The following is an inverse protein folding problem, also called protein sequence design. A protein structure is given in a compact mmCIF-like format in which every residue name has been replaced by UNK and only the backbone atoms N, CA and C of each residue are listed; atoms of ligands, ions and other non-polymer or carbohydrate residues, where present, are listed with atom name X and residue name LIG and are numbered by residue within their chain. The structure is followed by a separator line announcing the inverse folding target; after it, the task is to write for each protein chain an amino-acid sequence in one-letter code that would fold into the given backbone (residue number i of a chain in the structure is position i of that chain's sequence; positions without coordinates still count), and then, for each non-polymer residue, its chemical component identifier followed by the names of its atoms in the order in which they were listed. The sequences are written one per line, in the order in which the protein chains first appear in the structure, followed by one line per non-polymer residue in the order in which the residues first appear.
data_IF_785892659528
#
_entry.id   IF_785892659528
#
_cell.length_a   1.000
_cell.length_b   1.000
_cell.length_c   1.000
_cell.angle_alpha   90.00
_cell.angle_beta   90.00
_cell.angle_gamma   90.00
#
_symmetry.space_group_name_H-M   'P 1'
#
loop_
_entity.id
_entity.type
_entity.pdbx_description
1 polymer ?
#
# COMPACT_ATOMS: atom_id res chain seq x y z
N UNK A 1 9.99 -64.05 -4.92
CA UNK A 1 9.07 -63.83 -5.76
C UNK A 1 7.69 -64.05 -5.29
N UNK A 2 7.14 -62.47 -5.31
CA UNK A 2 5.21 -62.38 -5.04
C UNK A 2 5.02 -61.32 -5.60
N UNK A 3 4.56 -60.85 -6.87
CA UNK A 3 4.43 -59.70 -7.23
C UNK A 3 3.57 -58.74 -5.99
N UNK A 4 3.79 -57.28 -6.08
CA UNK A 4 2.84 -56.51 -5.72
C UNK A 4 1.86 -55.88 -6.63
N UNK A 5 0.40 -56.15 -6.84
CA UNK A 5 0.00 -55.37 -7.81
C UNK A 5 -0.30 -54.39 -7.78
N UNK A 6 -0.03 -53.64 -9.18
CA UNK A 6 -0.51 -52.09 -8.34
C UNK A 6 -2.46 -52.18 -9.31
N UNK A 7 -2.83 -51.31 -8.75
CA UNK A 7 -4.05 -51.21 -8.55
C UNK A 7 -4.65 -49.85 -10.05
N UNK A 8 -4.42 -50.25 -11.20
CA UNK A 8 -4.69 -48.97 -12.27
C UNK A 8 -6.73 -48.80 -11.73
N UNK A 9 -6.93 -47.77 -11.89
CA UNK A 9 -8.43 -47.77 -12.42
C UNK A 9 -8.65 -46.44 -11.72
N UNK A 10 -8.57 -45.13 -11.57
CA UNK A 10 -8.93 -43.83 -11.48
C UNK A 10 -9.31 -43.34 -12.97
N UNK A 11 -10.86 -43.52 -13.32
CA UNK A 11 -11.34 -43.07 -14.88
C UNK A 11 -11.99 -41.60 -14.20
N UNK A 12 -11.11 -40.23 -14.80
CA UNK A 12 -11.60 -39.16 -15.25
C UNK A 12 -12.82 -38.91 -15.10
N UNK A 13 -13.80 -39.57 -15.87
CA UNK A 13 -15.40 -40.11 -16.04
C UNK A 13 -15.72 -39.62 -15.43
N UNK A 14 -15.78 -40.45 -14.06
CA UNK A 14 -16.36 -40.61 -12.79
C UNK A 14 -17.13 -39.08 -11.93
N UNK A 15 -16.03 -38.28 -11.91
CA UNK A 15 -16.61 -36.70 -11.49
C UNK A 15 -17.45 -36.03 -12.17
N UNK A 16 -18.63 -36.22 -11.34
CA UNK A 16 -19.96 -35.48 -11.95
C UNK A 16 -19.43 -34.07 -12.14
N UNK A 17 -19.56 -33.73 -13.70
CA UNK A 17 -19.49 -32.20 -13.67
C UNK A 17 -20.51 -31.35 -13.17
N UNK A 18 -20.50 -30.62 -11.90
CA UNK A 18 -21.69 -29.92 -11.71
C UNK A 18 -21.20 -28.63 -12.00
N UNK A 19 -21.84 -27.81 -13.11
CA UNK A 19 -22.39 -27.05 -13.31
C UNK A 19 -22.01 -25.86 -12.40
N UNK A 20 -21.08 -24.67 -12.54
CA UNK A 20 -20.76 -23.43 -11.78
C UNK A 20 -21.81 -23.03 -11.96
N UNK A 21 -23.23 -23.04 -11.48
CA UNK A 21 -24.16 -22.02 -11.14
C UNK A 21 -23.74 -20.39 -11.14
N UNK A 22 -23.26 -19.34 -11.46
CA UNK A 22 -23.12 -18.01 -11.20
C UNK A 22 -24.60 -17.96 -10.80
N UNK A 23 -24.45 -17.86 -9.39
CA UNK A 23 -25.28 -16.91 -8.36
C UNK A 23 -24.53 -15.53 -8.71
N UNK A 24 -25.31 -14.83 -10.17
CA UNK A 24 -25.32 -13.68 -10.19
C UNK A 24 -25.98 -13.10 -9.15
N UNK A 25 -25.74 -12.50 -8.26
CA UNK A 25 -26.53 -11.81 -7.03
C UNK A 25 -25.91 -10.60 -7.81
N UNK A 26 -26.66 -10.02 -8.70
CA UNK A 26 -27.35 -8.66 -9.00
C UNK A 26 -27.82 -8.01 -7.45
N UNK A 27 -26.65 -7.95 -6.74
CA UNK A 27 -27.18 -6.67 -5.91
C UNK A 27 -26.57 -5.63 -7.56
N UNK A 28 -27.88 -4.73 -7.85
CA UNK A 28 -27.48 -3.41 -7.62
C UNK A 28 -27.21 -2.53 -7.29
N UNK A 29 -25.60 -3.05 -6.82
CA UNK A 29 -25.08 -1.97 -6.11
C UNK A 29 -24.49 -0.73 -7.06
N UNK A 30 -25.22 0.44 -6.41
CA UNK A 30 -24.99 1.90 -6.95
C UNK A 30 -23.52 1.56 -7.52
N UNK A 31 -22.74 2.03 -8.51
CA UNK A 31 -21.63 1.53 -9.01
C UNK A 31 -20.97 2.77 -8.47
N UNK A 32 -19.65 3.25 -7.79
CA UNK A 32 -19.02 4.51 -7.23
C UNK A 32 -18.17 4.89 -8.56
N UNK A 33 -18.67 5.73 -8.80
CA UNK A 33 -17.83 7.14 -10.15
C UNK A 33 -16.69 7.14 -9.00
N UNK A 34 -15.50 6.71 -9.88
CA UNK A 34 -13.79 6.92 -9.31
C UNK A 34 -13.45 7.71 -11.06
N UNK A 35 -12.43 8.67 -9.98
CA UNK A 35 -12.09 9.34 -11.02
C UNK A 35 -10.18 9.19 -10.27
N UNK A 36 -9.37 9.48 -11.48
CA UNK A 36 -7.99 8.88 -11.02
C UNK A 36 -6.91 10.09 -11.20
N UNK A 37 -6.33 11.04 -11.00
CA UNK A 37 -5.50 12.38 -11.13
C UNK A 37 -4.09 11.47 -11.10
N UNK A 38 -3.39 11.35 -11.96
CA UNK A 38 -1.31 11.38 -12.20
C UNK A 38 -1.82 10.21 -12.63
N UNK A 39 -2.54 9.26 -13.46
CA UNK A 39 -2.43 7.64 -13.83
C UNK A 39 -1.17 7.28 -14.39
N UNK A 40 -0.79 8.47 -15.27
CA UNK A 40 0.59 8.53 -16.08
C UNK A 40 1.91 7.84 -15.28
N UNK A 41 1.75 7.74 -13.66
CA UNK A 41 3.12 7.55 -12.69
C UNK A 41 2.79 5.65 -12.06
N UNK A 42 3.59 5.35 -11.75
CA UNK A 42 3.66 4.06 -11.19
C UNK A 42 2.39 3.78 -9.80
N UNK A 43 2.07 4.58 -9.08
CA UNK A 43 0.98 4.99 -8.33
C UNK A 43 -0.20 4.93 -9.15
N UNK A 44 -0.59 5.69 -9.90
CA UNK A 44 -1.58 5.89 -10.43
C UNK A 44 -2.14 5.00 -11.61
N UNK A 45 -0.96 4.23 -12.23
CA UNK A 45 -1.18 3.16 -12.88
C UNK A 45 -1.96 2.10 -12.16
N UNK A 46 -0.94 1.84 -11.34
CA UNK A 46 -1.34 0.41 -9.73
C UNK A 46 -2.57 0.93 -9.72
N UNK A 47 -3.45 2.15 -9.41
CA UNK A 47 -4.43 2.51 -8.83
C UNK A 47 -5.63 2.33 -9.97
N UNK A 48 -4.97 2.49 -11.22
CA UNK A 48 -5.92 1.73 -12.28
C UNK A 48 -6.29 -0.07 -12.40
N UNK A 49 -4.81 -0.27 -12.24
CA UNK A 49 -5.09 -2.22 -12.02
C UNK A 49 -5.80 -2.37 -11.29
N UNK A 50 -6.01 -1.75 -10.05
CA UNK A 50 -6.75 -2.62 -8.83
C UNK A 50 -8.33 -2.01 -9.33
N UNK A 51 -8.41 -0.44 -9.14
CA UNK A 51 -9.67 0.18 -9.81
C UNK A 51 -10.70 -0.61 -10.98
N UNK A 52 -9.60 -1.13 -11.89
CA UNK A 52 -10.27 -1.96 -13.45
C UNK A 52 -10.79 -3.54 -13.28
N UNK A 53 -9.96 -4.00 -12.20
CA UNK A 53 -10.58 -5.19 -11.30
C UNK A 53 -12.06 -4.70 -10.19
N UNK A 54 -12.42 -4.00 -9.58
CA UNK A 54 -12.83 -3.57 -8.60
C UNK A 54 -14.48 -3.43 -8.49
N UNK A 55 -15.31 -4.60 -7.89
CA UNK A 55 -16.09 -5.10 -8.01
C UNK A 55 -17.64 -3.97 -7.82
N UNK A 56 -17.03 -2.73 -7.14
CA UNK A 56 -17.98 -1.93 -7.29
C UNK A 56 -17.36 -0.11 -7.53
N UNK A 57 -16.18 -0.20 -8.07
CA UNK A 57 -15.34 0.84 -8.82
C UNK A 57 -15.67 0.90 -10.23
N UNK A 58 -16.23 1.93 -10.69
CA UNK A 58 -16.43 2.38 -12.25
C UNK A 58 -15.28 3.77 -12.65
N UNK A 59 -14.42 3.49 -12.94
CA UNK A 59 -13.15 4.43 -13.20
C UNK A 59 -13.78 5.03 -14.74
N UNK A 60 -14.29 6.37 -14.80
CA UNK A 60 -15.21 7.59 -15.51
C UNK A 60 -13.80 8.52 -15.88
N UNK A 61 -13.21 9.01 -14.83
CA UNK A 61 -12.14 9.96 -15.46
C UNK A 61 -10.87 9.50 -15.09
N UNK A 62 -10.03 9.64 -16.34
CA UNK A 62 -8.19 9.43 -15.85
C UNK A 62 -7.88 10.66 -16.34
N UNK A 63 -6.46 11.33 -15.35
CA UNK A 63 -5.65 12.69 -15.61
C UNK A 63 -4.30 11.98 -15.79
N UNK A 64 -3.45 12.83 -16.57
CA UNK A 64 -2.20 12.66 -16.08
C UNK A 64 -1.62 13.37 -17.60
N UNK A 65 -0.36 14.33 -17.11
CA UNK A 65 0.15 15.36 -18.20
C UNK A 65 1.12 14.38 -19.24
N UNK A 66 2.11 13.73 -18.89
CA UNK A 66 2.78 12.87 -19.95
C UNK A 66 2.01 12.55 -21.11
N UNK A 67 0.50 11.86 -20.93
CA UNK A 67 -0.55 11.25 -21.28
C UNK A 67 -1.82 11.26 -22.10
N UNK A 68 -1.64 12.74 -21.94
CA UNK A 68 -3.04 13.78 -21.70
C UNK A 68 -3.19 13.54 -23.43
N UNK A 69 -4.72 13.47 -23.53
CA UNK A 69 -4.60 13.18 -25.21
C UNK A 69 -5.31 11.82 -25.38
N UNK A 70 -4.11 10.92 -25.22
CA UNK A 70 -3.93 9.52 -25.41
C UNK A 70 -5.15 8.81 -24.50
N UNK A 71 -5.51 7.75 -25.62
CA UNK A 71 -6.23 6.33 -24.77
C UNK A 71 -5.89 5.55 -24.12
N UNK A 72 -6.89 5.48 -22.84
CA UNK A 72 -5.87 4.29 -21.74
C UNK A 72 -5.25 2.94 -22.71
N UNK A 73 -5.14 2.73 -23.42
CA UNK A 73 -5.42 0.99 -24.10
C UNK A 73 -3.91 1.58 -25.08
N UNK A 74 -3.67 2.75 -25.39
CA UNK A 74 -2.38 3.10 -25.57
C UNK A 74 -1.24 3.20 -24.48
N UNK A 75 -1.45 3.87 -23.66
CA UNK A 75 -0.54 3.92 -22.26
C UNK A 75 -0.68 2.49 -21.64
N UNK A 76 -1.54 1.70 -21.68
CA UNK A 76 -1.55 0.53 -21.05
C UNK A 76 -2.01 -0.67 -22.14
N UNK A 77 -2.05 -1.51 -22.50
CA UNK A 77 -2.18 -2.34 -23.85
C UNK A 77 -3.12 -3.66 -23.33
N UNK A 78 -2.52 -3.51 -21.94
CA UNK A 78 -3.36 -4.91 -20.92
C UNK A 78 -4.47 -4.51 -19.85
N UNK A 79 -5.09 -3.25 -20.65
CA UNK A 79 -6.62 -2.59 -19.90
C UNK A 79 -7.61 -3.28 -20.27
N UNK A 80 -8.51 -3.55 -19.48
CA UNK A 80 -9.42 -4.69 -19.92
C UNK A 80 -10.28 -3.69 -21.45
N UNK A 81 -11.37 -4.42 -21.47
CA UNK A 81 -11.69 -3.46 -23.07
C UNK A 81 -12.87 -2.25 -22.66
N UNK A 82 -13.30 -2.39 -21.47
CA UNK A 82 -14.26 -1.26 -20.48
C UNK A 82 -13.73 0.04 -20.80
N UNK A 83 -12.09 -0.39 -20.38
CA UNK A 83 -11.70 1.26 -20.21
C UNK A 83 -10.71 1.45 -20.85
N UNK A 84 -10.43 0.89 -22.40
CA UNK A 84 -9.20 0.67 -23.00
C UNK A 84 -9.57 2.09 -24.22
N UNK A 85 -10.91 2.93 -24.22
CA UNK A 85 -11.53 4.18 -25.23
C UNK A 85 -11.08 5.09 -24.28
N UNK A 86 -11.50 4.58 -23.22
CA UNK A 86 -11.18 6.19 -21.81
C UNK A 86 -9.83 7.18 -22.60
N UNK A 87 -9.85 7.99 -22.57
CA UNK A 87 -8.99 9.51 -22.86
C UNK A 87 -8.99 9.33 -21.91
N UNK A 88 -7.30 9.74 -21.29
CA UNK A 88 -6.66 10.51 -20.30
C UNK A 88 -6.68 12.06 -20.43
N UNK A 89 -6.93 12.87 -19.46
CA UNK A 89 -7.48 13.87 -19.84
C UNK A 89 -6.16 14.96 -19.08
N UNK A 90 -5.70 16.01 -19.10
CA UNK A 90 -4.98 17.01 -19.01
C UNK A 90 -5.77 17.19 -17.15
N UNK A 91 -4.89 17.21 -15.68
CA UNK A 91 -5.69 17.59 -14.90
C UNK A 91 -6.39 18.96 -14.54
N UNK A 92 -7.68 18.96 -14.87
CA UNK A 92 -8.42 19.80 -14.57
C UNK A 92 -9.86 19.64 -13.26
N UNK A 93 -9.73 20.36 -12.28
CA UNK A 93 -10.70 20.35 -11.25
C UNK A 93 -12.12 21.08 -12.23
N UNK A 94 -11.70 22.11 -12.67
CA UNK A 94 -13.04 22.38 -13.15
C UNK A 94 -13.98 22.24 -14.33
N UNK A 95 -12.90 20.67 -15.13
CA UNK A 95 -13.72 20.13 -15.83
C UNK A 95 -13.76 18.69 -15.41
N UNK A 96 -14.19 18.15 -14.23
CA UNK A 96 -14.43 16.99 -13.60
C UNK A 96 -15.63 16.59 -13.74
N UNK A 97 -16.21 15.51 -14.69
CA UNK A 97 -17.41 14.97 -14.72
C UNK A 97 -17.92 14.48 -13.10
N UNK A 98 -19.44 14.11 -13.24
CA UNK A 98 -20.21 14.01 -11.86
C UNK A 98 -18.95 12.65 -11.30
N UNK A 99 -18.15 12.48 -9.84
CA UNK A 99 -17.52 11.58 -9.38
C UNK A 99 -18.33 11.52 -7.96
N UNK A 100 -18.11 10.45 -7.33
CA UNK A 100 -18.01 10.04 -6.20
C UNK A 100 -17.12 10.07 -5.54
N UNK A 101 -15.89 10.09 -6.14
CA UNK A 101 -14.60 9.61 -5.20
C UNK A 101 -13.27 9.56 -6.17
N UNK A 102 -12.78 10.08 -5.97
CA UNK A 102 -11.23 10.67 -6.92
C UNK A 102 -9.77 9.74 -5.95
N UNK A 103 -9.12 9.31 -6.52
CA UNK A 103 -7.69 9.24 -6.22
C UNK A 103 -6.60 10.24 -6.73
N UNK A 104 -5.80 10.46 -5.84
CA UNK A 104 -5.06 11.84 -6.55
C UNK A 104 -3.45 11.15 -6.70
N UNK A 105 -2.61 10.47 -6.98
CA UNK A 105 -1.49 10.10 -7.58
C UNK A 105 -0.89 11.09 -7.76
N UNK A 106 -0.05 12.22 -7.25
CA UNK A 106 0.17 13.63 -7.70
C UNK A 106 1.79 13.49 -7.35
N UNK A 107 2.52 14.07 -7.88
CA UNK A 107 4.10 14.65 -7.36
C UNK A 107 4.22 15.20 -6.07
N UNK A 108 4.63 15.17 -5.20
CA UNK A 108 4.85 15.94 -4.18
C UNK A 108 5.00 17.09 -4.50
N UNK A 109 4.03 18.11 -3.61
CA UNK A 109 4.49 19.79 -3.62
C UNK A 109 3.42 19.67 -4.38
N UNK A 110 2.62 19.16 -5.38
CA UNK A 110 1.78 19.47 -6.19
C UNK A 110 0.04 19.23 -5.40
N UNK A 111 -0.15 18.09 -5.04
CA UNK A 111 -1.49 17.35 -5.00
C UNK A 111 -1.97 18.78 -4.05
N UNK A 112 -1.52 19.05 -3.47
CA UNK A 112 -2.45 20.50 -2.17
C UNK A 112 -2.79 21.66 -3.20
N UNK A 113 -2.48 22.27 -4.04
CA UNK A 113 -2.42 23.04 -5.25
C UNK A 113 -4.24 22.33 -5.88
N UNK A 114 -3.46 21.47 -6.79
CA UNK A 114 -4.33 20.41 -7.08
C UNK A 114 -5.86 20.16 -7.06
N UNK A 115 -5.71 19.71 -5.76
CA UNK A 115 -6.86 19.35 -4.91
C UNK A 115 -7.74 20.67 -4.48
N UNK A 116 -7.14 21.89 -4.00
CA UNK A 116 -8.27 22.50 -3.33
C UNK A 116 -9.33 22.82 -3.97
N UNK A 117 -9.87 23.14 -5.37
CA UNK A 117 -11.06 23.16 -5.82
C UNK A 117 -11.88 22.13 -6.41
N UNK A 118 -11.47 20.39 -5.88
CA UNK A 118 -12.35 19.81 -6.23
C UNK A 118 -13.38 19.66 -5.42
N UNK A 119 -14.77 19.64 -5.86
CA UNK A 119 -15.77 19.50 -5.56
C UNK A 119 -16.09 18.84 -3.73
N UNK A 120 -16.97 19.55 -2.54
CA UNK A 120 -16.78 18.84 -1.41
C UNK A 120 -17.41 17.61 -1.51
N UNK A 121 -18.45 17.05 -2.41
CA UNK A 121 -19.62 16.34 -2.15
C UNK A 121 -18.44 15.33 -2.71
N UNK A 122 -17.11 15.42 -3.14
CA UNK A 122 -16.00 14.00 -4.16
C UNK A 122 -15.49 13.51 -2.77
N UNK A 123 -15.03 12.60 -2.38
CA UNK A 123 -14.22 11.58 -1.52
C UNK A 123 -12.95 11.43 -1.76
N UNK A 124 -12.15 11.94 -1.10
CA UNK A 124 -10.41 11.83 -1.87
C UNK A 124 -9.56 11.00 -0.87
N UNK A 125 -8.88 9.75 -1.67
CA UNK A 125 -7.80 9.92 -1.35
C UNK A 125 -6.37 10.50 -1.87
N UNK A 126 -5.17 11.35 -1.02
CA UNK A 126 -4.46 11.62 -1.82
C UNK A 126 -3.14 10.44 -1.45
N UNK A 127 -3.06 10.00 -2.28
CA UNK A 127 -1.52 9.27 -2.38
C UNK A 127 -0.05 9.72 -2.40
N UNK A 128 -0.47 11.25 -2.45
CA UNK A 128 0.81 12.22 -2.42
C UNK A 128 1.72 12.58 -1.05
N UNK A 129 2.08 13.46 -0.65
CA UNK A 129 2.73 13.66 0.74
C UNK A 129 2.19 14.90 1.31
N UNK A 130 1.38 15.51 0.70
CA UNK A 130 1.31 16.74 1.07
C UNK A 130 0.32 17.56 1.87
N UNK A 131 -0.94 16.14 1.81
CA UNK A 131 -1.95 16.57 2.98
C UNK A 131 -1.73 15.46 4.62
N UNK A 132 -0.58 14.98 4.61
CA UNK A 132 -0.20 14.30 5.37
C UNK A 132 -0.20 14.56 6.41
N UNK A 133 -1.06 14.37 7.76
CA UNK A 133 -0.92 15.26 9.43
C UNK A 133 -1.60 17.12 9.07
N UNK A 134 -2.24 17.28 8.29
CA UNK A 134 -2.83 18.15 7.78
C UNK A 134 -4.36 18.53 8.10
N UNK A 135 -4.50 19.30 8.72
CA UNK A 135 -5.83 19.88 9.34
C UNK A 135 -6.96 19.47 8.53
N UNK A 136 -7.94 18.65 8.81
CA UNK A 136 -9.32 18.60 7.73
C UNK A 136 -9.35 17.10 6.60
N UNK A 137 -8.03 16.72 7.17
CA UNK A 137 -7.35 15.51 6.50
C UNK A 137 -7.48 13.99 7.33
N UNK A 138 -7.85 13.22 6.91
CA UNK A 138 -7.48 12.17 8.09
C UNK A 138 -6.07 11.00 7.47
N UNK A 139 -5.23 11.16 8.67
CA UNK A 139 -4.26 9.87 8.08
C UNK A 139 -4.52 8.66 7.91
N UNK A 140 -4.57 7.94 6.45
CA UNK A 140 -4.88 7.00 5.94
C UNK A 140 -4.17 5.42 6.33
N UNK A 141 -3.58 5.07 7.63
CA UNK A 141 -3.09 3.86 8.04
C UNK A 141 -4.28 3.01 8.48
N UNK A 142 -4.85 2.31 7.91
CA UNK A 142 -6.37 1.63 7.63
C UNK A 142 -6.00 0.15 8.78
N UNK A 143 -4.92 0.03 8.80
CA UNK A 143 -4.56 -1.03 9.68
C UNK A 143 -4.25 -0.88 11.09
N UNK A 144 -4.45 0.18 11.47
CA UNK A 144 -4.15 0.77 12.72
C UNK A 144 -5.61 1.81 13.18
N UNK A 145 -6.14 2.67 12.16
CA UNK A 145 -7.37 3.32 12.43
C UNK A 145 -8.66 3.23 11.62
N UNK A 146 -8.87 2.03 11.41
CA UNK A 146 -10.24 2.25 10.34
C UNK A 146 -11.35 3.01 10.50
N UNK A 147 -11.33 2.95 11.99
CA UNK A 147 -12.64 3.79 12.46
C UNK A 147 -12.48 5.54 12.17
N UNK A 148 -11.77 5.76 11.91
CA UNK A 148 -11.45 7.38 11.70
C UNK A 148 -11.27 7.34 10.07
N UNK A 149 -11.21 6.35 9.44
CA UNK A 149 -11.26 6.39 7.45
C UNK A 149 -12.32 6.11 7.45
N UNK A 150 -13.34 5.41 7.95
CA UNK A 150 -14.48 5.02 7.47
C UNK A 150 -15.55 6.26 7.83
N UNK A 151 -15.41 7.27 8.33
CA UNK A 151 -15.96 8.74 8.84
C UNK A 151 -15.52 9.92 7.82
N UNK A 152 -14.40 9.46 6.98
CA UNK A 152 -13.75 10.68 6.41
C UNK A 152 -14.19 10.88 5.18
N UNK A 153 -14.11 12.05 4.80
CA UNK A 153 -14.05 12.12 3.07
C UNK A 153 -12.83 12.67 2.74
N UNK A 154 -11.72 13.16 3.09
CA UNK A 154 -10.72 13.44 2.64
C UNK A 154 -9.76 12.50 3.33
N UNK A 155 -8.87 11.28 2.82
CA UNK A 155 -7.89 10.76 3.50
C UNK A 155 -6.05 11.25 3.05
N UNK A 156 -5.40 11.81 3.64
CA UNK A 156 -4.36 11.21 3.18
C UNK A 156 -3.19 9.96 3.49
N UNK A 157 -3.12 9.53 2.52
CA UNK A 157 -2.35 8.12 1.81
C UNK A 157 -0.94 7.79 2.71
N UNK A 158 -0.91 6.92 3.84
CA UNK A 158 0.62 6.74 4.07
C UNK A 158 1.75 6.46 3.26
N UNK A 159 3.12 7.23 3.67
CA UNK A 159 3.85 7.11 2.82
C UNK A 159 4.65 5.18 2.50
N UNK A 160 5.19 4.93 1.51
CA UNK A 160 5.26 3.16 1.58
C UNK A 160 6.31 3.11 2.66
N UNK A 161 7.30 3.51 2.98
CA UNK A 161 8.37 3.24 3.96
C UNK A 161 7.63 3.21 5.58
N UNK A 162 6.75 4.46 5.85
CA UNK A 162 6.03 4.80 6.75
C UNK A 162 5.09 3.69 6.84
N UNK A 163 4.63 3.05 5.70
CA UNK A 163 3.80 2.07 6.16
C UNK A 163 4.17 0.78 6.31
N UNK A 164 5.36 0.10 5.89
CA UNK A 164 6.28 -1.30 6.55
C UNK A 164 7.11 -0.56 7.44
N UNK A 165 7.47 0.36 8.20
CA UNK A 165 7.36 0.17 9.44
C UNK A 165 6.91 0.39 10.55
N UNK A 166 6.01 1.59 10.20
CA UNK A 166 4.64 1.42 11.01
C UNK A 166 3.76 0.01 11.50
N UNK A 167 3.78 -0.57 10.49
CA UNK A 167 3.36 -1.80 11.00
C UNK A 167 4.11 -2.86 11.82
N UNK A 168 5.27 -2.26 11.88
CA UNK A 168 5.80 -3.40 13.07
C UNK A 168 6.25 -2.44 14.24
N UNK A 169 6.10 -1.24 13.92
CA UNK A 169 6.61 -0.32 15.33
C UNK A 169 5.39 -0.48 16.07
N UNK A 170 3.98 0.49 15.67
CA UNK A 170 3.08 0.63 15.95
C UNK A 170 2.65 -0.21 17.21
N UNK A 171 2.48 -1.35 16.94
CA UNK A 171 2.03 -2.65 18.21
C UNK A 171 2.91 -2.46 19.63
N UNK A 172 4.09 -2.32 18.94
CA UNK A 172 5.09 -2.49 20.28
C UNK A 172 5.02 -0.86 21.46
N UNK A 173 4.95 0.22 20.20
CA UNK A 173 4.54 1.55 21.09
C UNK A 173 3.54 1.20 21.90
N UNK A 174 2.31 0.85 21.11
CA UNK A 174 0.83 0.91 21.99
C UNK A 174 1.21 -0.15 23.07
N UNK A 175 1.64 -0.48 23.23
CA UNK A 175 1.98 -2.09 24.05
C UNK A 175 3.20 -1.35 25.09
N UNK A 176 3.72 -0.05 24.96
CA UNK A 176 4.03 0.08 26.07
C UNK A 176 5.71 -0.52 25.97
N UNK A 177 5.88 -1.48 25.03
CA UNK A 177 7.28 -2.65 25.02
C UNK A 177 7.92 -1.51 24.69
N UNK A 178 8.88 -0.42 24.24
CA UNK A 178 9.74 -0.09 23.30
C UNK A 178 9.55 1.81 24.11
N UNK A 179 11.01 1.94 24.51
CA UNK A 179 11.11 3.33 25.03
C UNK A 179 11.10 4.28 23.60
N UNK A 180 10.27 4.79 22.79
CA UNK A 180 10.33 5.77 22.02
C UNK A 180 10.96 7.15 21.91
N UNK A 181 11.38 7.85 22.97
CA UNK A 181 12.84 8.40 23.27
C UNK A 181 13.68 8.56 23.29
N UNK A 182 14.31 7.05 23.15
CA UNK A 182 15.63 6.55 22.47
C UNK A 182 15.03 6.52 21.15
N UNK A 183 16.64 6.45 20.02
CA UNK A 183 16.45 6.27 18.79
C UNK A 183 15.66 5.36 17.98
N UNK A 184 15.13 5.72 17.75
CA UNK A 184 14.34 4.51 16.57
C UNK A 184 14.85 4.37 15.50
N UNK A 185 15.93 3.45 14.92
CA UNK A 185 16.54 3.56 14.19
C UNK A 185 15.96 2.64 12.89
N UNK A 186 15.57 3.08 12.12
CA UNK A 186 14.45 2.75 10.78
C UNK A 186 15.54 2.68 9.64
N UNK A 187 16.45 1.08 9.12
CA UNK A 187 16.97 0.83 8.00
C UNK A 187 16.31 0.61 6.87
N UNK A 188 15.67 1.16 5.47
CA UNK A 188 14.66 0.85 4.92
C UNK A 188 15.47 0.48 3.24
N UNK A 189 15.04 -0.24 2.56
CA UNK A 189 14.96 -1.02 1.78
C UNK A 189 14.03 -0.85 0.82
N UNK A 190 14.47 -0.12 -0.46
CA UNK A 190 13.31 -0.33 -1.68
C UNK A 190 13.60 -0.63 -2.85
N UNK A 191 12.60 -1.25 -3.88
CA UNK A 191 13.18 -0.85 -5.46
C UNK A 191 12.68 0.09 -5.73
N UNK A 192 13.24 0.29 -7.24
CA UNK A 192 13.47 1.33 -7.81
C UNK A 192 11.80 1.91 -8.36
N UNK A 193 10.85 1.40 -8.48
CA UNK A 193 9.94 1.45 -8.53
C UNK A 193 8.96 3.25 -7.70
N UNK A 194 9.82 2.92 -6.20
CA UNK A 194 9.61 3.76 -5.09
C UNK A 194 9.82 5.31 -5.59
N UNK A 195 10.81 5.55 -6.51
CA UNK A 195 11.43 6.57 -6.96
C UNK A 195 10.20 7.26 -8.34
N UNK A 196 9.10 6.71 -8.04
CA UNK A 196 8.54 7.06 -9.22
C UNK A 196 8.71 7.58 -10.84
N UNK A 197 8.14 7.36 -11.36
CA UNK A 197 8.30 7.62 -13.06
C UNK A 197 8.49 8.71 -13.57
N UNK A 198 8.41 9.41 -13.00
CA UNK A 198 8.47 11.31 -13.16
C UNK A 198 10.04 12.07 -13.08
N UNK A 199 10.67 10.78 -12.40
CA UNK A 199 11.71 11.15 -12.30
C UNK A 199 12.95 10.07 -13.11
N UNK A 200 12.88 9.98 -14.78
CA UNK A 200 14.08 9.49 -15.15
C UNK A 200 14.82 10.39 -15.49
N UNK A 201 15.28 10.53 -14.09
CA UNK A 201 17.21 10.89 -14.40
C UNK A 201 18.11 9.57 -14.72
N UNK A 202 18.87 9.68 -15.23
CA UNK A 202 19.99 8.76 -15.96
C UNK A 202 20.56 7.29 -14.72
N UNK A 203 20.64 7.96 -13.33
CA UNK A 203 20.53 7.46 -11.86
C UNK A 203 19.38 6.22 -11.94
N UNK A 204 18.47 6.29 -12.49
CA UNK A 204 17.41 4.94 -12.44
C UNK A 204 17.21 4.32 -13.70
N UNK A 205 18.28 4.78 -14.41
CA UNK A 205 18.31 3.72 -15.58
C UNK A 205 18.91 1.69 -15.39
N UNK A 206 18.49 1.16 -16.18
CA UNK A 206 19.13 -0.03 -15.73
C UNK A 206 20.41 -0.20 -15.68
N UNK A 207 21.29 -0.10 -16.53
CA UNK A 207 22.96 0.28 -16.16
C UNK A 207 23.56 0.82 -15.08
N UNK A 208 22.18 1.32 -14.01
CA UNK A 208 22.82 2.37 -13.14
C UNK A 208 22.58 1.71 -11.82
N UNK A 209 21.55 0.94 -12.28
CA UNK A 209 20.70 0.42 -10.73
C UNK A 209 20.43 -1.29 -10.97
N UNK A 210 21.08 -1.75 -11.72
CA UNK A 210 21.55 -3.37 -11.87
C UNK A 210 22.65 -3.81 -10.91
N UNK A 211 22.36 -4.57 -10.04
CA UNK A 211 23.60 -4.92 -8.95
C UNK A 211 24.52 -3.81 -8.30
N UNK A 212 23.40 -2.51 -8.21
CA UNK A 212 24.06 -1.66 -7.25
C UNK A 212 23.16 -1.33 -5.74
N UNK A 213 23.45 -0.88 -4.86
CA UNK A 213 22.48 -0.34 -4.21
C UNK A 213 23.12 0.66 -3.18
N UNK A 214 22.40 1.85 -3.32
CA UNK A 214 22.77 2.76 -2.63
C UNK A 214 21.75 3.86 -1.72
N UNK A 215 22.25 4.30 -0.78
CA UNK A 215 21.84 5.25 0.61
C UNK A 215 21.34 6.73 -0.27
N UNK A 216 20.11 7.10 0.61
CA UNK A 216 19.75 8.31 0.16
C UNK A 216 18.88 9.10 1.18
N UNK A 217 18.65 9.96 1.02
CA UNK A 217 17.70 10.62 1.97
C UNK A 217 18.07 10.57 3.55
N UNK A 218 19.75 10.78 3.96
CA UNK A 218 20.00 10.24 5.15
C UNK A 218 19.97 11.45 6.47
N UNK A 219 20.04 12.86 5.54
CA UNK A 219 19.52 14.19 6.42
C UNK A 219 18.39 14.34 6.17
N UNK A 220 17.75 14.43 5.34
CA UNK A 220 16.68 14.66 5.13
C UNK A 220 15.48 13.85 4.42
N UNK A 221 14.44 13.30 5.07
CA UNK A 221 13.38 11.93 4.63
C UNK A 221 12.13 12.26 4.61
N UNK A 222 11.39 12.39 3.50
CA UNK A 222 9.78 12.97 3.84
C UNK A 222 9.14 12.08 4.43
N UNK A 223 9.47 10.81 5.01
CA UNK A 223 8.43 10.16 6.31
C UNK A 223 8.71 10.01 7.39
N UNK A 224 10.17 11.08 7.41
CA UNK A 224 10.45 10.80 9.43
C UNK A 224 9.43 11.97 10.06
N UNK A 225 8.88 12.98 9.40
CA UNK A 225 7.86 13.67 10.15
C UNK A 225 6.78 12.96 10.34
N UNK A 226 6.79 12.13 9.52
CA UNK A 226 5.28 11.45 8.90
C UNK A 226 5.59 10.50 10.12
N UNK A 227 6.49 9.77 10.33
CA UNK A 227 6.70 8.31 11.15
C UNK A 227 6.60 8.76 12.50
N UNK A 228 7.43 9.86 12.77
CA UNK A 228 7.27 10.39 14.14
C UNK A 228 6.20 11.36 14.76
N UNK A 229 5.04 11.92 13.75
CA UNK A 229 4.00 11.80 14.35
C UNK A 229 2.96 10.75 14.74
N UNK A 230 3.00 9.60 14.11
CA UNK A 230 2.36 8.26 14.08
C UNK A 230 2.63 7.80 15.20
N UNK A 231 3.89 7.78 15.62
CA UNK A 231 4.51 6.86 16.41
C UNK A 231 3.97 8.02 17.60
N UNK A 232 4.30 9.28 18.25
CA UNK A 232 3.65 10.09 19.45
C UNK A 232 2.47 9.90 19.62
N UNK A 233 1.29 9.89 17.95
CA UNK A 233 0.03 9.28 18.37
C UNK A 233 -0.26 8.08 18.96
N UNK A 234 0.82 6.71 18.85
CA UNK A 234 0.18 5.94 19.36
C UNK A 234 0.68 5.19 20.49
N UNK A 235 1.81 6.17 20.64
CA UNK A 235 2.37 6.39 22.34
C UNK A 235 1.54 7.39 23.33
N UNK A 236 0.77 8.21 22.40
CA UNK A 236 0.03 8.74 23.47
C UNK A 236 0.76 10.29 24.24
N UNK A 237 2.28 10.37 23.66
CA UNK A 237 2.93 11.28 23.84
C UNK A 237 3.53 11.94 23.02
N UNK A 238 4.60 12.40 23.09
CA UNK A 238 5.87 13.31 22.07
C UNK A 238 7.33 13.21 21.98
N UNK A 239 7.81 13.51 21.18
CA UNK A 239 9.84 13.41 21.35
C UNK A 239 9.90 12.45 20.54
N UNK A 240 9.38 11.43 19.64
CA UNK A 240 9.72 10.26 19.08
C UNK A 240 10.98 10.46 18.45
N UNK A 241 12.23 9.91 18.67
CA UNK A 241 13.14 10.24 18.18
C UNK A 241 13.87 9.26 16.78
N UNK A 242 13.35 9.83 15.36
CA UNK A 242 13.30 8.92 14.36
C UNK A 242 14.65 9.04 13.48
N UNK A 243 15.49 7.79 13.68
CA UNK A 243 16.91 8.46 12.47
C UNK A 243 16.11 6.97 11.15
N UNK A 244 16.49 7.45 10.50
CA UNK A 244 16.64 7.06 9.09
C UNK A 244 17.13 6.99 8.10
N UNK A 245 17.61 5.86 7.53
CA UNK A 245 18.41 5.49 6.66
C UNK A 245 17.54 4.87 5.61
N UNK A 246 17.23 5.65 4.13
CA UNK A 246 16.83 4.93 3.23
C UNK A 246 17.85 4.37 2.19
N UNK A 247 17.57 2.89 1.29
CA UNK A 247 18.56 2.64 0.16
C UNK A 247 17.45 2.13 -0.79
N UNK A 248 18.11 2.48 -1.95
CA UNK A 248 17.68 1.97 -2.92
C UNK A 248 18.44 0.19 -3.61
N UNK A 249 17.73 -0.71 -3.72
CA UNK A 249 18.27 -1.98 -4.11
C UNK A 249 17.66 -2.52 -5.82
N UNK A 250 18.38 -3.19 -6.15
CA UNK A 250 18.64 -3.40 -7.54
C UNK A 250 16.97 -4.66 -7.75
N UNK A 251 15.76 -4.46 -6.92
CA UNK A 251 14.21 -5.06 -7.21
C UNK A 251 13.41 -3.80 -7.65
N UNK A 252 12.44 -4.20 -8.81
CA UNK A 252 11.59 -3.44 -9.35
C UNK A 252 10.44 -3.26 -7.78
N UNK A 253 10.03 -4.01 -7.38
CA UNK A 253 8.92 -3.56 -6.30
C UNK A 253 9.55 -4.07 -4.59
N UNK A 254 8.79 -3.63 -3.85
CA UNK A 254 9.33 -4.23 -2.41
C UNK A 254 9.95 -3.12 -1.80
N UNK A 255 9.90 -3.22 -0.17
CA UNK A 255 10.47 -2.09 0.58
C UNK A 255 10.04 -3.54 1.95
N UNK A 256 11.42 -3.38 2.44
CA UNK A 256 11.88 -4.53 3.51
C UNK A 256 12.71 -3.29 4.42
N UNK A 257 11.80 -2.89 5.74
CA UNK A 257 12.32 -1.70 7.02
C UNK A 257 12.73 -3.22 8.19
N UNK A 258 13.84 -2.48 8.60
CA UNK A 258 14.57 -3.14 9.45
C UNK A 258 14.66 -2.08 10.87
N UNK A 259 13.69 -2.27 11.78
CA UNK A 259 13.85 -0.98 12.69
C UNK A 259 14.17 -1.77 14.06
N UNK A 260 14.93 -0.89 14.63
CA UNK A 260 16.05 -1.12 15.89
C UNK A 260 15.27 -0.22 16.66
N UNK A 261 14.86 -0.82 18.09
CA UNK A 261 14.35 -0.15 19.04
C UNK A 261 14.84 -0.90 20.71
N UNK A 262 14.78 0.14 21.61
CA UNK A 262 15.19 0.11 22.75
C UNK A 262 14.20 -0.30 23.44
N UNK A 263 14.25 -1.70 24.12
CA UNK A 263 13.33 -2.45 24.63
C UNK A 263 13.80 -3.66 25.32
N UNK A 264 13.61 -4.34 26.52
CA UNK A 264 13.57 -5.50 26.75
C UNK A 264 12.73 -6.96 26.86
N UNK A 265 11.61 -6.43 26.33
CA UNK A 265 10.85 -7.51 25.87
C UNK A 265 11.24 -8.41 24.54
N UNK A 266 10.90 -9.88 24.99
CA UNK A 266 11.61 -11.24 23.98
C UNK A 266 10.50 -10.84 22.24
N UNK A 267 11.55 -11.47 22.07
CA UNK A 267 10.73 -11.64 20.20
C UNK A 267 9.30 -12.46 20.48
N UNK A 268 9.02 -13.61 21.22
CA UNK A 268 7.74 -14.18 21.78
C UNK A 268 6.81 -13.11 21.89
N UNK A 269 7.17 -12.08 23.18
CA UNK A 269 6.48 -11.03 23.46
C UNK A 269 5.64 -10.22 22.44
N UNK A 270 6.96 -9.40 21.81
CA UNK A 270 6.70 -8.67 20.29
C UNK A 270 5.82 -9.30 19.13
N UNK A 271 5.50 -10.82 18.91
CA UNK A 271 5.13 -11.16 18.13
C UNK A 271 3.64 -11.34 18.87
N UNK A 272 3.67 -11.85 20.34
CA UNK A 272 2.44 -11.93 21.10
C UNK A 272 1.34 -11.02 21.11
N UNK A 273 2.18 -9.57 21.02
CA UNK A 273 1.63 -8.00 21.39
C UNK A 273 1.03 -7.38 19.76
N UNK A 274 2.19 -7.86 19.13
CA UNK A 274 1.42 -7.62 17.46
C UNK A 274 0.08 -8.57 16.90
N UNK A 275 0.19 -9.93 17.04
CA UNK A 275 -1.23 -10.90 16.48
C UNK A 275 -2.35 -10.37 18.23
N UNK A 276 -1.85 -9.60 18.97
CA UNK A 276 -2.92 -9.15 19.63
C UNK A 276 -3.91 -7.60 19.06
N UNK A 277 -2.63 -7.29 18.94
CA UNK A 277 -2.97 -5.96 17.84
C UNK A 277 -3.77 -5.89 16.52
N UNK A 278 -3.23 -6.68 15.96
CA UNK A 278 -3.59 -6.63 14.76
C UNK A 278 -4.51 -8.14 14.23
N UNK A 279 -5.69 -8.44 15.24
CA UNK A 279 -6.55 -9.39 15.65
C UNK A 279 -7.73 -8.98 14.77
N UNK A 280 -8.16 -9.57 13.14
CA UNK A 280 -9.35 -9.00 12.29
C UNK A 280 -8.60 -8.04 11.18
N UNK A 281 -7.38 -7.75 10.96
CA UNK A 281 -6.59 -7.09 10.14
C UNK A 281 -6.30 -8.15 9.05
N UNK A 282 -7.02 -7.83 7.80
CA UNK A 282 -7.12 -8.58 6.80
C UNK A 282 -5.76 -9.22 5.98
N UNK A 283 -4.86 -7.95 6.03
CA UNK A 283 -4.03 -7.43 4.98
C UNK A 283 -2.60 -8.06 6.18
N UNK A 284 -2.70 -8.04 7.61
CA UNK A 284 -1.52 -8.42 8.24
C UNK A 284 -1.20 -9.66 8.49
N UNK A 285 -0.06 -9.93 8.29
CA UNK A 285 0.91 -11.22 8.42
C UNK A 285 1.49 -10.67 9.71
N UNK A 286 1.59 -11.45 10.89
CA UNK A 286 2.74 -12.00 11.65
C UNK A 286 3.09 -13.09 11.37
N UNK A 287 4.60 -12.85 11.71
CA UNK A 287 5.45 -13.98 11.10
C UNK A 287 6.41 -14.67 11.81
N UNK A 288 6.55 -15.64 11.85
CA UNK A 288 7.76 -16.07 13.05
C UNK A 288 9.28 -15.95 12.70
N UNK A 289 9.43 -15.90 11.38
CA UNK A 289 10.82 -15.76 10.58
C UNK A 289 10.78 -14.45 9.69
N UNK A 290 11.69 -13.13 9.37
CA UNK A 290 11.80 -12.64 8.73
C UNK A 290 11.15 -12.25 7.21
N UNK A 291 10.32 -11.51 7.30
CA UNK A 291 10.15 -11.33 5.88
C UNK A 291 10.38 -11.18 4.51
N UNK A 292 10.31 -11.69 3.63
CA UNK A 292 10.55 -11.25 2.15
C UNK A 292 10.31 -10.56 1.59
N UNK A 293 10.38 -9.80 0.59
CA UNK A 293 9.68 -8.53 0.03
C UNK A 293 8.87 -9.38 -0.91
N UNK A 294 9.38 -10.43 -1.49
CA UNK A 294 8.76 -11.23 -2.72
C UNK A 294 7.03 -11.93 -2.29
N UNK A 295 7.27 -12.15 -1.41
CA UNK A 295 6.13 -13.00 -0.39
C UNK A 295 4.85 -11.46 -0.37
N UNK A 296 5.12 -10.58 -0.37
CA UNK A 296 4.03 -9.29 -0.68
C UNK A 296 3.99 -8.85 -1.99
N UNK A 297 4.41 -9.27 -2.86
CA UNK A 297 4.62 -8.15 -4.34
C UNK A 297 3.45 -8.37 -4.84
N UNK A 298 3.25 -7.51 -5.87
CA UNK A 298 1.53 -7.47 -6.14
C UNK A 298 0.54 -7.68 -5.21
N UNK A 299 0.40 -7.37 -4.20
CA UNK A 299 -0.73 -8.29 -3.54
C UNK A 299 -0.83 -6.41 -2.57
N UNK A 300 -1.80 -6.46 -1.47
CA UNK A 300 -1.94 -5.53 -0.22
C UNK A 300 -1.52 -5.78 0.99
N UNK A 301 -0.72 -7.19 1.15
CA UNK A 301 -0.39 -7.91 2.50
C UNK A 301 0.96 -7.22 2.80
N UNK A 302 0.97 -7.14 4.44
CA UNK A 302 1.95 -6.79 4.84
C UNK A 302 1.97 -7.38 5.98
N UNK A 303 3.95 -8.02 5.86
CA UNK A 303 4.67 -8.96 7.23
C UNK A 303 5.28 -8.17 8.23
N UNK A 304 5.21 -8.87 9.07
CA UNK A 304 5.46 -8.50 10.25
C UNK A 304 6.12 -9.15 10.86
N UNK A 305 7.70 -9.38 11.52
CA UNK A 305 8.27 -9.70 12.26
C UNK A 305 9.27 -9.51 13.31
N UNK A 306 9.54 -9.79 14.47
CA UNK A 306 10.55 -9.94 15.37
C UNK A 306 11.59 -10.54 16.15
N UNK A 307 12.55 -10.05 16.14
CA UNK A 307 13.87 -10.44 16.90
C UNK A 307 14.70 -9.94 17.70
N UNK A 308 14.77 -10.61 18.96
CA UNK A 308 15.49 -9.81 20.31
C UNK A 308 16.64 -10.25 20.65
N UNK A 309 17.90 -9.76 19.85
CA UNK A 309 19.27 -10.22 20.08
C UNK A 309 19.50 -9.67 21.74
N UNK A 310 18.96 -9.09 22.34
CA UNK A 310 19.35 -9.18 23.98
C UNK A 310 19.60 -7.65 23.86
N UNK A 311 20.69 -7.57 24.85
CA UNK A 311 21.23 -6.43 25.53
C UNK A 311 20.35 -4.93 25.36
N UNK A 312 18.96 -5.32 25.46
CA UNK A 312 17.73 -4.14 25.78
C UNK A 312 17.18 -3.67 24.46
N UNK A 313 17.68 -4.56 23.25
CA UNK A 313 17.65 -4.44 21.51
C UNK A 313 16.44 -5.33 21.26
N UNK A 314 15.16 -4.65 20.65
CA UNK A 314 13.95 -5.06 19.45
C UNK A 314 14.46 -4.94 18.07
N UNK A 315 14.49 -5.76 17.24
CA UNK A 315 14.49 -5.87 15.47
C UNK A 315 13.09 -6.20 15.46
N UNK A 316 12.55 -4.95 15.25
CA UNK A 316 10.81 -5.06 14.38
C UNK A 316 11.33 -4.89 12.51
N UNK A 317 10.76 -5.94 12.55
CA UNK A 317 10.97 -6.31 10.15
C UNK A 317 9.72 -6.18 10.11
N UNK A 318 9.56 -4.99 8.98
CA UNK A 318 7.90 -4.79 7.85
C UNK A 318 8.63 -5.06 6.37
N UNK A 319 7.55 -5.83 6.05
CA UNK A 319 7.92 -6.42 4.55
C UNK A 319 6.46 -5.94 3.62
N UNK A 320 6.52 -5.19 2.53
CA UNK A 320 5.29 -4.55 1.79
C UNK A 320 5.83 -4.64 0.53
N UNK A 321 4.41 -4.71 -0.31
CA UNK A 321 4.69 -4.27 -1.93
C UNK A 321 4.28 -2.55 -1.79
N UNK A 322 5.89 -2.16 -2.18
CA UNK A 322 5.79 -0.45 -2.24
C UNK A 322 4.60 0.37 -3.06
N UNK A 323 4.29 -0.28 -4.22
CA UNK A 323 3.53 0.26 -4.68
C UNK A 323 1.91 -0.50 -4.70
N UNK A 324 1.51 -1.68 -4.14
CA UNK A 324 0.43 -2.04 -3.24
C UNK A 324 -0.14 -1.87 -2.14
N UNK A 325 0.41 -2.40 -1.32
CA UNK A 325 0.50 -2.07 0.44
C UNK A 325 0.85 -0.45 0.64
N UNK A 326 1.82 -0.08 0.16
CA UNK A 326 3.10 1.33 0.05
C UNK A 326 2.26 2.16 -0.40
N UNK A 327 1.08 2.37 -1.37
CA UNK A 327 0.55 3.33 -2.22
C UNK A 327 -0.77 2.52 -2.74
N UNK A 328 -1.35 2.30 -4.03
CA UNK A 328 -2.27 2.21 -4.53
C UNK A 328 -3.38 1.25 -4.00
N UNK A 329 -2.59 0.15 -3.38
CA UNK A 329 -3.25 -0.83 -2.32
C UNK A 329 -4.27 -0.51 -1.03
N UNK A 330 -2.72 0.39 -0.25
CA UNK A 330 -3.28 1.25 0.63
C UNK A 330 -4.77 1.90 0.28
N UNK A 331 -4.66 2.73 -0.36
CA UNK A 331 -5.52 3.94 -1.33
C UNK A 331 -7.02 3.43 -1.69
N UNK A 332 -6.84 1.93 -2.01
CA UNK A 332 -8.13 1.23 -1.97
C UNK A 332 -8.62 0.59 -1.09
N UNK A 333 -7.93 0.29 -0.30
CA UNK A 333 -8.26 -0.04 1.40
C UNK A 333 -8.91 0.94 1.49
N UNK A 334 -8.16 2.56 1.82
CA UNK A 334 -9.08 3.59 2.47
C UNK A 334 -10.28 3.71 2.04
N UNK A 335 -10.43 3.72 0.19
CA UNK A 335 -11.56 4.05 -0.38
C UNK A 335 -13.03 3.32 0.16
N UNK A 336 -12.14 1.60 0.28
CA UNK A 336 -13.12 1.38 0.32
C UNK A 336 -14.01 0.95 2.05
N UNK A 337 -13.10 1.73 2.70
CA UNK A 337 -13.59 1.69 4.17
C UNK A 337 -14.42 3.36 4.33
N UNK A 338 -14.04 4.43 3.41
CA UNK A 338 -14.69 5.48 3.08
C UNK A 338 -16.18 5.06 2.77
N UNK A 339 -16.32 4.39 1.42
CA UNK A 339 -17.35 3.82 0.84
C UNK A 339 -18.40 2.79 1.85
N UNK A 340 -17.63 2.81 2.82
CA UNK A 340 -18.91 1.61 3.47
C UNK A 340 -18.54 0.18 2.91
N UNK A 341 -17.54 -0.41 2.45
CA UNK A 341 -17.50 -1.76 1.91
C UNK A 341 -16.43 -2.30 2.68
N UNK A 342 -16.58 -3.27 2.79
CA UNK A 342 -15.36 -4.39 3.09
C UNK A 342 -13.70 -3.70 2.98
N UNK A 343 -13.25 -3.70 3.56
CA UNK A 343 -11.77 -3.51 3.49
C UNK A 343 -11.30 -3.85 2.84
N UNK A 344 -11.26 -5.31 2.24
CA UNK A 344 -10.77 -6.29 1.01
C UNK A 344 -11.46 -6.30 -0.39
N UNK A 345 -12.49 -5.26 -0.38
CA UNK A 345 -13.08 -5.35 -2.06
C UNK A 345 -11.90 -5.17 -2.81
N UNK A 346 -11.57 -5.89 -4.25
CA UNK A 346 -11.26 -5.67 -5.25
C UNK A 346 -9.57 -5.65 -4.60
N UNK A 347 -9.22 -6.76 -3.20
CA UNK A 347 -7.59 -6.37 -2.86
C UNK A 347 -7.20 -7.49 -2.53
N UNK A 348 -8.22 -9.18 -2.91
CA UNK A 348 -8.18 -10.31 -2.44
C UNK A 348 -6.99 -11.11 -3.45
N UNK A 349 -6.53 -10.18 -4.41
CA UNK A 349 -5.27 -11.38 -5.13
C UNK A 349 -4.37 -11.28 -4.21
N UNK A 350 -3.69 -13.24 -5.08
CA UNK A 350 -3.05 -13.51 -3.62
C UNK A 350 -1.10 -12.86 -4.83
N UNK A 351 0.06 -13.09 -3.75
CA UNK A 351 0.72 -11.99 -4.03
C UNK A 351 1.42 -12.73 -5.55
N UNK A 352 2.07 -12.51 -6.46
CA UNK A 352 2.85 -12.89 -7.85
C UNK A 352 3.92 -13.87 -7.01
N UNK A 353 4.07 -15.16 -7.38
CA UNK A 353 4.96 -16.13 -7.35
C UNK A 353 5.73 -16.67 -8.65
N UNK A 354 6.80 -16.68 -8.44
CA UNK A 354 8.04 -16.43 -7.70
C UNK A 354 8.20 -14.90 -7.41
#
# INVERSE_FOLDING_TARGET
MTEAGFVSDFSLSDIPFVPWREKSIILTAMSIRVGIAGVSGYGGGELLRLCAGHPAFDVVYAAGETSAGQKLALRFPGISPKLAELVIQKWDPAALPKLDFLFASLPTGQSRAALASVPSGVKIVDVGGDHRYVEGWTYGLADVWPEKIRSATRVANPGCYASAALAAIVPLVAGKMVNVQSPIIIDGKTGISGAGRGGLDSKFGYGEVNEDVSAYGLVKHPHVPEIAATVNQASQGNGANIVFAAHLIPMTRGILTTCYLAGAATAEQCLAAARKFYAGRPFVRVVDQPPHTKWATGSNLVFVSYVSPGAGTIIALGGIDNLGKGAAGQAVQNANLMCGLAETTGLEGAPLWP
#
